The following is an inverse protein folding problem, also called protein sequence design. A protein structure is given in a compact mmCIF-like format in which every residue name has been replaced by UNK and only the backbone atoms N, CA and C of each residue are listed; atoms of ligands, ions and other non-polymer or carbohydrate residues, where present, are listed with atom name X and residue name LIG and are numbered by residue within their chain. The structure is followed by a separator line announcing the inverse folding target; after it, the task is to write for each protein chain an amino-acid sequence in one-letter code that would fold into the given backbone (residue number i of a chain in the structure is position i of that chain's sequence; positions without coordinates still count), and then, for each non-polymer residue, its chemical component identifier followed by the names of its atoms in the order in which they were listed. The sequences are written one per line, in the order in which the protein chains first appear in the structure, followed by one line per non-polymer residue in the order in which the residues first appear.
data_IF_639268810671
#
_entry.id   IF_639268810671
#
_cell.length_a   1.000
_cell.length_b   1.000
_cell.length_c   1.000
_cell.angle_alpha   90.00
_cell.angle_beta   90.00
_cell.angle_gamma   90.00
#
_symmetry.space_group_name_H-M   'P 1'
#
loop_
_entity.id
_entity.type
_entity.pdbx_description
1 polymer ?
#
# COMPACT_ATOMS: atom_id res chain seq x y z
N UNK A 1 -6.37 -7.09 9.95
CA UNK A 1 -6.42 -8.30 9.11
C UNK A 1 -4.84 -8.09 8.65
N UNK A 2 -4.85 -9.55 8.78
CA UNK A 2 -3.27 -10.01 8.02
C UNK A 2 -3.58 -9.28 6.44
N UNK A 3 -3.27 -8.47 5.68
CA UNK A 3 -2.65 -8.46 4.34
C UNK A 3 -2.32 -9.45 3.63
N UNK A 4 -3.22 -9.92 2.49
CA UNK A 4 -2.69 -10.71 1.35
C UNK A 4 -1.62 -10.24 0.38
N UNK A 5 -0.43 -10.70 0.50
CA UNK A 5 1.01 -9.85 -0.72
C UNK A 5 0.67 -10.95 -1.60
N UNK A 6 0.48 -12.08 -2.07
CA UNK A 6 0.18 -12.46 -2.93
C UNK A 6 0.31 -11.84 -4.73
N UNK A 7 -0.32 -12.53 -5.55
CA UNK A 7 0.24 -11.86 -7.02
C UNK A 7 -0.34 -10.60 -7.06
N UNK A 8 -1.62 -9.68 -6.61
CA UNK A 8 -2.34 -8.77 -6.91
C UNK A 8 -1.08 -7.72 -6.14
N UNK A 9 -0.70 -7.57 -4.75
CA UNK A 9 -0.09 -6.71 -4.09
C UNK A 9 1.40 -6.65 -4.88
N UNK A 10 2.31 -8.03 -5.01
CA UNK A 10 3.40 -8.16 -4.99
C UNK A 10 3.37 -7.54 -6.61
N UNK A 11 2.55 -7.79 -7.51
CA UNK A 11 2.46 -6.97 -8.89
C UNK A 11 2.82 -5.85 -9.16
N UNK A 12 2.14 -5.11 -8.17
CA UNK A 12 1.99 -3.22 -7.38
C UNK A 12 3.06 -3.13 -7.23
N UNK A 13 3.43 -3.86 -5.89
CA UNK A 13 5.18 -3.79 -5.85
C UNK A 13 6.43 -3.64 -6.80
N UNK A 14 5.97 -4.31 -7.47
CA UNK A 14 6.73 -4.74 -8.72
C UNK A 14 6.89 -3.79 -9.81
N UNK A 15 5.58 -3.08 -10.14
CA UNK A 15 5.19 -1.92 -10.79
C UNK A 15 5.85 -0.28 -10.06
N UNK A 16 6.02 -0.07 -8.50
CA UNK A 16 6.38 0.59 -7.71
C UNK A 16 7.40 0.88 -8.01
N UNK A 17 8.57 -0.25 -8.10
CA UNK A 17 9.96 -0.11 -7.62
C UNK A 17 10.54 0.13 -9.31
N UNK A 18 9.79 -0.64 -10.45
CA UNK A 18 10.06 -0.36 -11.82
C UNK A 18 9.84 1.38 -12.10
N UNK A 19 9.08 2.27 -11.28
CA UNK A 19 9.37 3.33 -12.16
C UNK A 19 10.84 4.34 -10.89
N UNK A 20 11.39 3.04 -10.29
CA UNK A 20 12.71 3.95 -10.22
C UNK A 20 12.91 5.45 -9.31
N UNK A 21 11.99 5.91 -8.98
CA UNK A 21 11.97 7.07 -8.25
C UNK A 21 12.27 6.97 -6.74
N UNK A 22 12.88 7.81 -5.84
CA UNK A 22 13.52 7.78 -4.55
C UNK A 22 11.68 8.30 -3.84
N UNK A 23 11.86 7.92 -2.61
CA UNK A 23 10.88 8.83 -1.91
C UNK A 23 10.51 10.27 -1.87
N UNK A 24 11.38 11.13 -2.26
CA UNK A 24 11.29 12.50 -2.78
C UNK A 24 10.81 12.57 -3.87
N UNK A 25 10.70 11.88 -4.77
CA UNK A 25 10.02 12.07 -6.02
C UNK A 25 8.47 11.61 -6.11
N UNK A 26 8.55 10.66 -5.38
CA UNK A 26 7.02 10.40 -4.67
C UNK A 26 6.26 10.86 -4.24
N UNK A 27 6.55 12.25 -3.43
CA UNK A 27 6.06 13.28 -2.70
C UNK A 27 6.08 14.10 -3.77
N UNK A 28 6.97 14.39 -4.74
CA UNK A 28 6.69 15.30 -5.35
C UNK A 28 5.35 15.06 -6.72
N UNK A 29 5.00 13.42 -6.73
CA UNK A 29 3.91 13.35 -7.60
C UNK A 29 2.66 13.18 -6.10
N UNK A 30 2.61 12.61 -5.73
CA UNK A 30 1.83 12.52 -4.35
C UNK A 30 0.22 12.61 -5.03
N UNK A 31 0.15 11.06 -5.19
CA UNK A 31 -1.26 10.16 -6.08
C UNK A 31 -1.59 9.12 -4.87
N UNK A 32 -2.79 9.33 -4.43
CA UNK A 32 -3.46 8.24 -3.14
C UNK A 32 -4.15 7.43 -3.97
N UNK A 33 -4.61 7.38 -5.30
CA UNK A 33 -4.94 6.52 -6.30
C UNK A 33 -4.20 5.34 -7.27
N UNK A 34 -3.19 6.19 -7.52
CA UNK A 34 -2.31 5.49 -8.97
C UNK A 34 -2.23 4.28 -9.30
N UNK A 35 -2.27 3.27 -7.68
CA UNK A 35 -2.29 2.40 -8.43
C UNK A 35 -3.45 1.47 -8.07
N UNK A 36 -3.93 -0.06 -9.20
CA UNK A 36 -5.40 -0.10 -8.60
C UNK A 36 -5.13 -1.72 -9.54
N UNK A 37 -5.95 -2.35 -8.86
CA UNK A 37 -5.64 -4.12 -9.43
C UNK A 37 -7.70 -4.50 -8.73
N UNK A 38 -8.63 -5.66 -8.70
CA UNK A 38 -9.46 -6.07 -8.34
C UNK A 38 -9.49 -5.98 -7.19
N UNK A 39 -9.13 -6.34 -6.07
CA UNK A 39 -8.69 -6.52 -4.82
C UNK A 39 -8.06 -5.23 -4.12
N UNK A 40 -7.56 -4.27 -4.80
CA UNK A 40 -6.54 -3.09 -4.36
C UNK A 40 -6.70 -1.84 -4.88
N UNK A 41 -6.69 -0.36 -4.38
CA UNK A 41 -6.12 1.00 -4.68
C UNK A 41 -5.64 1.61 -3.79
N UNK A 42 -4.68 1.99 -3.93
CA UNK A 42 -3.89 2.97 -3.56
C UNK A 42 -2.79 3.79 -4.24
N UNK A 43 -1.91 4.50 -3.40
CA UNK A 43 -0.54 4.90 -3.96
C UNK A 43 0.44 6.05 -2.64
N UNK A 44 1.12 6.75 -3.52
CA UNK A 44 1.72 7.22 -2.32
C UNK A 44 1.16 8.81 -2.05
N UNK A 45 1.37 8.97 -0.46
CA UNK A 45 1.02 9.90 0.70
C UNK A 45 2.12 10.80 0.70
N UNK A 46 2.45 12.06 0.55
CA UNK A 46 3.20 13.12 0.76
C UNK A 46 3.49 13.38 2.08
N UNK A 47 2.43 13.26 2.95
CA UNK A 47 1.96 13.63 4.36
C UNK A 47 2.49 12.56 5.00
N UNK A 48 2.36 11.37 5.26
CA UNK A 48 2.56 10.18 5.23
C UNK A 48 4.08 9.46 5.02
N UNK A 49 4.63 10.05 3.71
CA UNK A 49 6.38 9.41 2.96
C UNK A 49 5.84 7.86 2.86
N UNK A 50 4.30 7.38 2.77
CA UNK A 50 4.34 5.95 2.94
C UNK A 50 2.97 5.56 1.76
N UNK A 51 2.94 4.85 0.89
CA UNK A 51 2.39 3.87 -0.17
C UNK A 51 1.10 3.55 0.88
N UNK A 52 -0.16 4.26 0.55
CA UNK A 52 -1.37 4.51 1.58
C UNK A 52 -2.93 3.14 0.46
N UNK A 53 -3.29 2.31 0.94
CA UNK A 53 -3.67 1.36 0.06
C UNK A 53 -5.07 0.82 0.43
N UNK A 54 -6.15 0.80 -0.50
CA UNK A 54 -7.77 0.10 0.73
C UNK A 54 -7.48 -1.25 0.29
N UNK A 55 -7.56 -2.60 0.95
CA UNK A 55 -7.72 -3.76 -0.26
C UNK A 55 -9.62 -3.89 0.89
N UNK A 56 -9.82 -4.37 -0.23
CA UNK A 56 -10.93 -5.03 -0.41
C UNK A 56 -11.22 -6.58 -0.43
N UNK A 57 -11.64 -7.56 0.20
CA UNK A 57 -11.99 -8.78 0.60
C UNK A 57 -13.12 -9.27 0.03
N UNK A 58 -13.57 -10.57 -0.06
CA UNK A 58 -14.43 -11.11 -1.00
C UNK A 58 -15.45 -11.07 -0.48
N UNK A 59 -15.65 -10.17 0.51
CA UNK A 59 -17.11 -9.70 1.28
C UNK A 59 -17.01 -8.34 0.66
N UNK A 60 -16.17 -7.69 -0.41
CA UNK A 60 -15.95 -6.11 -0.05
C UNK A 60 -15.54 -5.53 1.40
N UNK A 61 -15.28 -6.16 1.84
CA UNK A 61 -15.28 -5.18 3.37
C UNK A 61 -14.27 -4.56 2.97
N UNK A 62 -13.84 -2.96 3.11
CA UNK A 62 -12.58 -2.43 2.96
C UNK A 62 -11.50 -2.85 4.55
N UNK A 63 -10.15 -3.01 4.10
CA UNK A 63 -9.23 -3.01 5.45
C UNK A 63 -7.88 -1.61 4.45
N UNK A 64 -7.82 -0.35 5.33
CA UNK A 64 -6.42 0.06 4.76
C UNK A 64 -5.29 -0.16 5.93
N UNK A 65 -4.70 0.06 5.04
CA UNK A 65 -2.94 -0.32 5.32
C UNK A 65 -1.88 0.38 4.29
N UNK A 66 -0.50 0.70 5.04
CA UNK A 66 0.03 1.56 4.71
C UNK A 66 1.53 0.44 4.68
N UNK A 67 2.65 1.18 3.87
CA UNK A 67 4.19 0.32 3.45
C UNK A 67 4.87 1.77 2.73
N UNK A 68 6.25 1.42 3.35
CA UNK A 68 7.05 2.13 2.90
C UNK A 68 7.63 1.75 1.58
N UNK A 69 8.46 2.54 0.73
CA UNK A 69 8.94 2.21 -0.64
C UNK A 69 10.32 1.15 -0.42
N UNK A 70 10.55 1.16 0.97
CA UNK A 70 11.76 -0.12 0.98
C UNK A 70 11.30 -1.55 1.48
N UNK A 71 10.05 -1.40 1.90
CA UNK A 71 9.23 -2.48 2.45
C UNK A 71 8.24 -3.21 0.79
N UNK A 72 7.71 -1.90 -0.22
CA UNK A 72 7.78 -2.45 -1.80
C UNK A 72 8.88 -2.87 -2.46
N UNK A 73 10.06 -2.51 -2.24
CA UNK A 73 11.48 -3.49 -2.87
C UNK A 73 11.42 -4.69 -2.33
N UNK A 74 11.31 -4.73 -0.86
CA UNK A 74 11.17 -6.67 -0.35
C UNK A 74 10.18 -7.27 -0.69
N UNK A 75 9.03 -6.90 -0.56
CA UNK A 75 7.69 -7.58 -1.56
C UNK A 75 7.77 -7.84 -2.61
N UNK A 76 8.71 -6.73 -3.77
CA UNK A 76 8.52 -7.28 -5.13
C UNK A 76 9.97 -8.11 -5.32
N UNK A 77 10.87 -8.66 -4.60
CA UNK A 77 11.88 -9.51 -4.20
C UNK A 77 11.28 -10.94 -3.43
N UNK A 78 10.09 -10.90 -3.27
CA UNK A 78 9.38 -12.12 -2.86
C UNK A 78 9.85 -12.40 -1.24
N UNK A 79 10.25 -10.95 -0.54
CA UNK A 79 10.41 -11.18 0.93
C UNK A 79 9.39 -11.55 1.55
N UNK A 80 9.09 -12.23 2.83
CA UNK A 80 8.04 -12.65 3.31
C UNK A 80 8.04 -11.15 4.93
N UNK A 81 7.13 -10.32 4.13
CA UNK A 81 6.70 -9.34 5.15
C UNK A 81 5.20 -9.44 5.62
N UNK A 82 4.81 -8.74 6.62
CA UNK A 82 3.88 -9.45 7.17
C UNK A 82 3.13 -7.53 7.41
N UNK A 83 2.10 -7.19 6.61
CA UNK A 83 1.11 -6.21 6.90
C UNK A 83 -0.09 -6.20 7.53
N UNK A 84 -0.34 -5.41 8.31
CA UNK A 84 -2.05 -5.48 8.63
C UNK A 84 -2.88 -4.43 8.39
N UNK A 85 -3.83 -4.57 7.96
CA UNK A 85 -5.08 -4.10 7.55
C UNK A 85 -5.86 -3.59 8.49
N UNK A 86 -6.21 -2.31 8.82
CA UNK A 86 -7.34 -1.96 9.98
C UNK A 86 -8.35 -1.86 9.23
N UNK A 87 -9.96 -1.95 9.78
CA UNK A 87 -11.16 -0.93 8.93
C UNK A 87 -11.00 0.34 8.87
N UNK A 88 -11.96 0.95 7.99
CA UNK A 88 -11.62 2.70 8.13
C UNK A 88 -12.52 3.08 9.47
N UNK A 89 -13.51 2.10 10.06
CA UNK A 89 -13.68 2.79 11.47
C UNK A 89 -12.65 2.66 12.79
N UNK A 90 -11.62 2.20 12.59
CA UNK A 90 -10.25 2.22 13.60
C UNK A 90 -9.44 3.15 12.94
N UNK A 91 -9.10 3.51 12.27
CA UNK A 91 -8.28 4.85 11.36
C UNK A 91 -8.57 6.40 12.47
N UNK A 92 -9.94 6.67 12.88
CA UNK A 92 -9.87 7.62 13.67
C UNK A 92 -9.84 7.56 15.32
N UNK A 93 -9.40 6.52 15.69
CA UNK A 93 -8.86 6.10 17.22
C UNK A 93 -7.80 6.25 17.92
N UNK A 94 -6.74 6.61 16.49
CA UNK A 94 -5.00 6.20 17.01
C UNK A 94 -4.62 7.64 16.94
N UNK A 95 -5.56 9.28 16.36
CA UNK A 95 -4.99 10.60 16.21
C UNK A 95 -5.39 11.21 18.00
N UNK A 96 -5.19 10.42 19.10
CA UNK A 96 -5.67 11.44 20.14
C UNK A 96 -4.29 11.31 21.31
#
# INVERSE_FOLDING_TARGET
MDIPIEEELKSICIEIVDQNYSTHQWSEIESSDMFQSPSFVGGFDADELEFCFSYFDENRIEFWFQFTLEQAKSISKGESIKLSGMKPEQKHITNT
#
